data_IF_618495562228
#
_entry.id   IF_618495562228
#
_cell.length_a   1.000
_cell.length_b   1.000
_cell.length_c   1.000
_cell.angle_alpha   90.00
_cell.angle_beta   90.00
_cell.angle_gamma   90.00
#
_symmetry.space_group_name_H-M   'P 1'
#
loop_
_entity.id
_entity.type
_entity.pdbx_description
1 polymer ?
#
# COMPACT_ATOMS: atom_id res chain seq x y z
N UNK A 1 85.76 29.25 27.72
CA UNK A 1 84.59 29.19 28.35
C UNK A 1 83.71 29.57 27.04
N UNK A 2 83.32 28.33 26.77
CA UNK A 2 82.05 28.14 25.70
C UNK A 2 80.36 27.88 26.11
N UNK A 3 79.62 29.03 25.87
CA UNK A 3 78.04 28.73 26.18
C UNK A 3 77.44 28.34 25.19
N UNK A 4 77.12 26.89 25.58
CA UNK A 4 76.05 26.11 24.49
C UNK A 4 74.79 26.77 24.56
N UNK A 5 73.86 27.46 23.64
CA UNK A 5 72.53 27.59 23.46
C UNK A 5 71.92 26.53 23.57
N UNK A 6 70.84 26.20 24.00
CA UNK A 6 70.02 25.12 24.11
C UNK A 6 68.55 25.43 23.47
N UNK A 7 68.20 25.09 21.95
CA UNK A 7 66.82 25.61 21.27
C UNK A 7 65.78 23.95 21.57
N UNK A 8 65.17 25.12 22.57
CA UNK A 8 63.83 23.94 22.53
C UNK A 8 62.10 24.40 21.92
N UNK A 9 62.52 23.12 20.84
CA UNK A 9 61.67 22.37 19.99
C UNK A 9 60.66 22.59 20.50
N UNK A 10 58.98 23.37 20.41
CA UNK A 10 58.01 22.92 20.99
C UNK A 10 57.02 22.36 19.73
N UNK A 11 56.30 21.23 19.96
CA UNK A 11 55.93 20.68 18.63
C UNK A 11 54.78 21.49 18.93
N UNK A 12 54.07 22.34 17.74
CA UNK A 12 52.72 22.43 16.94
C UNK A 12 51.76 20.83 17.19
N UNK A 13 51.01 20.60 17.81
CA UNK A 13 49.69 20.43 18.04
C UNK A 13 48.53 20.89 16.68
N UNK A 14 48.62 19.89 15.45
CA UNK A 14 47.47 20.47 14.45
C UNK A 14 46.39 19.47 15.15
N UNK A 15 45.36 20.44 15.36
CA UNK A 15 43.93 19.86 15.93
C UNK A 15 43.26 19.75 14.71
N UNK A 16 43.29 18.32 14.18
CA UNK A 16 42.01 17.87 13.29
C UNK A 16 40.61 18.46 13.90
N UNK A 17 39.94 18.86 13.42
CA UNK A 17 38.54 18.98 13.47
C UNK A 17 37.78 18.39 12.57
N UNK A 18 37.51 17.06 12.92
CA UNK A 18 36.80 16.51 12.30
C UNK A 18 35.06 17.00 12.51
N UNK A 19 34.82 17.64 11.26
CA UNK A 19 33.40 18.47 11.21
C UNK A 19 32.77 16.69 10.81
N UNK A 20 32.26 16.22 12.16
CA UNK A 20 31.40 15.24 11.14
C UNK A 20 29.97 16.23 10.84
N UNK A 21 29.79 15.78 9.56
CA UNK A 21 28.75 16.31 8.94
C UNK A 21 27.68 15.33 9.07
N UNK A 22 27.09 15.55 9.80
CA UNK A 22 26.07 14.97 10.57
C UNK A 22 24.51 15.15 8.86
N UNK A 23 24.78 14.43 8.21
CA UNK A 23 23.95 14.08 6.94
C UNK A 23 22.18 14.21 7.46
N UNK A 24 21.78 14.44 7.72
CA UNK A 24 20.18 14.43 8.47
C UNK A 24 19.87 13.73 7.18
N UNK A 25 19.71 12.30 6.89
CA UNK A 25 18.65 11.75 6.36
C UNK A 25 17.60 11.81 6.30
N UNK A 26 16.64 13.25 5.71
CA UNK A 26 15.50 13.34 5.71
C UNK A 26 14.50 12.53 4.53
N UNK A 27 14.98 11.35 4.51
CA UNK A 27 14.43 10.04 4.27
C UNK A 27 12.50 10.12 5.14
N UNK A 28 12.06 10.92 5.28
CA UNK A 28 10.61 10.98 5.66
C UNK A 28 9.79 11.38 4.74
N UNK A 29 10.27 9.81 3.70
CA UNK A 29 9.54 9.30 2.39
C UNK A 29 8.77 8.33 2.62
N UNK A 30 7.43 7.95 2.43
CA UNK A 30 7.00 5.99 2.39
C UNK A 30 8.14 5.91 1.87
N UNK A 31 8.57 4.68 2.41
CA UNK A 31 9.06 2.97 1.74
C UNK A 31 7.91 2.61 0.95
N UNK A 32 7.13 3.51 0.09
CA UNK A 32 7.00 2.55 -0.87
C UNK A 32 8.06 2.53 -1.62
N UNK A 33 8.66 1.40 -1.49
CA UNK A 33 9.49 0.40 -2.45
C UNK A 33 9.04 0.56 -3.90
N UNK A 34 8.40 1.74 -4.28
CA UNK A 34 7.80 1.46 -5.40
C UNK A 34 8.90 2.24 -6.59
N UNK A 35 9.18 0.75 -7.20
CA UNK A 35 10.99 1.28 -8.15
C UNK A 35 10.07 1.79 -9.17
N UNK A 36 10.13 3.54 -9.52
CA UNK A 36 9.76 4.26 -10.71
C UNK A 36 10.24 3.45 -11.59
N UNK A 37 11.54 3.38 -12.03
CA UNK A 37 12.01 2.54 -13.39
C UNK A 37 11.62 1.30 -14.19
N UNK A 38 10.38 0.74 -12.84
CA UNK A 38 9.99 -0.60 -13.88
C UNK A 38 8.60 -0.23 -13.76
N UNK A 39 8.00 1.12 -13.76
CA UNK A 39 6.66 1.40 -14.35
C UNK A 39 6.99 1.58 -15.77
N UNK A 40 6.20 0.96 -16.30
CA UNK A 40 5.64 1.51 -17.79
C UNK A 40 4.63 2.08 -18.48
N UNK A 41 3.41 2.30 -17.49
CA UNK A 41 2.37 2.97 -17.82
C UNK A 41 1.20 2.34 -18.43
N UNK A 42 -0.22 2.26 -17.92
CA UNK A 42 -1.00 1.67 -18.19
C UNK A 42 -1.28 0.97 -19.88
N UNK A 43 -1.23 2.35 -20.48
CA UNK A 43 -1.33 2.46 -22.26
C UNK A 43 0.25 1.44 -22.59
N UNK A 44 1.19 2.14 -21.95
CA UNK A 44 2.57 1.47 -22.92
C UNK A 44 2.11 -0.21 -22.34
N UNK A 45 1.91 -0.85 -21.32
CA UNK A 45 1.58 -1.90 -21.03
C UNK A 45 0.62 -2.62 -21.29
N UNK A 46 -0.48 -1.68 -21.92
CA UNK A 46 -1.33 -2.04 -23.06
C UNK A 46 -2.40 -3.12 -22.24
N UNK A 47 -2.39 -2.84 -20.60
CA UNK A 47 -3.34 -3.89 -19.70
C UNK A 47 -4.69 -4.19 -19.93
N UNK A 48 -5.26 -2.78 -21.30
CA UNK A 48 -6.29 -3.52 -21.68
C UNK A 48 -6.59 -4.44 -22.87
N UNK A 49 -5.73 -4.50 -23.65
CA UNK A 49 -5.45 -6.15 -24.34
C UNK A 49 -6.00 -7.52 -23.38
N UNK A 50 -5.39 -7.08 -22.42
CA UNK A 50 -5.86 -8.49 -21.73
C UNK A 50 -6.93 -8.73 -20.75
N UNK A 51 -7.07 -6.93 -20.28
CA UNK A 51 -7.97 -6.75 -18.88
C UNK A 51 -8.72 -5.90 -19.31
N UNK A 52 -9.51 -5.57 -19.80
CA UNK A 52 -10.55 -4.72 -20.69
C UNK A 52 -11.30 -4.66 -19.75
N UNK A 53 -12.20 -5.22 -19.46
CA UNK A 53 -13.55 -4.95 -18.29
C UNK A 53 -12.87 -4.18 -16.63
N UNK A 54 -11.72 -4.93 -16.57
CA UNK A 54 -10.88 -4.24 -15.30
C UNK A 54 -10.57 -2.56 -15.57
N UNK A 55 -9.55 -2.46 -16.91
CA UNK A 55 -9.77 -1.15 -17.22
C UNK A 55 -10.70 0.31 -17.64
N UNK A 56 -12.14 -0.76 -18.10
CA UNK A 56 -13.32 0.16 -18.17
C UNK A 56 -13.16 0.83 -16.96
N UNK A 57 -13.61 -0.67 -16.14
CA UNK A 57 -14.02 -0.27 -14.71
C UNK A 57 -13.06 0.53 -13.82
N UNK A 58 -11.53 0.88 -13.91
CA UNK A 58 -10.88 1.37 -13.25
C UNK A 58 -11.05 3.07 -13.81
N UNK A 59 -10.89 3.10 -15.47
CA UNK A 59 -10.68 4.50 -15.95
C UNK A 59 -12.09 5.02 -15.09
N UNK A 60 -13.40 5.02 -14.35
CA UNK A 60 -14.34 5.77 -13.14
C UNK A 60 -13.90 5.84 -12.27
N UNK A 61 -12.96 4.52 -11.64
CA UNK A 61 -12.46 5.20 -10.56
C UNK A 61 -12.38 6.44 -9.90
N UNK A 62 -12.07 6.95 -8.57
CA UNK A 62 -11.72 8.32 -8.14
C UNK A 62 -10.06 8.17 -8.10
N UNK A 63 -9.53 6.91 -8.50
CA UNK A 63 -8.16 6.60 -8.26
C UNK A 63 -7.54 6.87 -9.53
N UNK A 64 -8.22 6.81 -11.26
CA UNK A 64 -7.83 6.97 -12.23
C UNK A 64 -8.10 8.36 -12.28
N UNK A 65 -8.73 9.00 -11.84
CA UNK A 65 -9.19 10.79 -11.74
C UNK A 65 -8.56 11.77 -10.48
N UNK A 66 -7.58 10.86 -9.79
CA UNK A 66 -6.69 11.28 -8.57
C UNK A 66 -6.54 12.56 -9.20
N UNK A 67 -5.71 12.49 -10.37
CA UNK A 67 -4.47 13.89 -10.92
C UNK A 67 -5.36 15.17 -10.91
N UNK A 68 -6.71 15.19 -10.74
CA UNK A 68 -7.71 16.35 -10.55
C UNK A 68 -7.79 16.50 -9.18
N UNK A 69 -7.03 16.11 -8.01
CA UNK A 69 -7.05 16.49 -6.89
C UNK A 69 -5.41 17.57 -6.81
N UNK A 70 -4.63 17.67 -7.94
CA UNK A 70 -3.30 17.78 -7.69
C UNK A 70 -3.28 19.46 -8.19
N UNK A 71 -4.59 20.08 -9.08
CA UNK A 71 -5.19 21.23 -9.18
C UNK A 71 -4.31 22.18 -8.19
N UNK A 72 -3.99 23.35 -8.66
CA UNK A 72 -3.34 24.53 -7.32
C UNK A 72 -4.32 25.67 -7.48
N UNK A 73 -5.45 24.79 -6.49
CA UNK A 73 -6.34 25.84 -6.33
C UNK A 73 -6.82 25.32 -4.44
N UNK A 74 -7.61 25.70 -3.54
CA UNK A 74 -8.53 25.49 -2.99
C UNK A 74 -7.52 24.81 -1.79
N UNK A 75 -7.85 23.35 -1.14
CA UNK A 75 -6.95 22.97 -0.18
C UNK A 75 -5.36 22.13 -0.63
N UNK A 76 -5.60 21.76 -2.20
CA UNK A 76 -4.54 21.45 -2.81
C UNK A 76 -3.48 22.49 -2.92
N UNK A 77 -3.74 23.72 -3.05
CA UNK A 77 -2.96 25.11 -2.88
C UNK A 77 -2.29 25.02 -1.76
N UNK A 78 -3.02 25.31 -0.62
CA UNK A 78 -3.71 25.31 1.03
C UNK A 78 -2.28 24.52 1.13
N UNK A 79 -2.36 23.05 0.70
CA UNK A 79 -1.35 21.91 1.19
C UNK A 79 0.00 22.47 0.98
N UNK A 80 -0.03 22.48 -0.57
CA UNK A 80 1.01 23.17 -0.87
C UNK A 80 1.97 23.81 -0.95
N UNK A 81 1.62 25.07 -0.43
CA UNK A 81 1.84 26.18 -0.09
C UNK A 81 2.90 25.92 1.55
N UNK A 82 2.04 25.32 2.54
CA UNK A 82 3.09 25.08 3.93
C UNK A 82 3.58 24.29 3.64
N UNK A 83 3.47 23.22 2.49
CA UNK A 83 4.95 22.33 2.00
C UNK A 83 5.83 22.87 1.51
N UNK A 84 5.87 23.95 0.54
CA UNK A 84 7.29 25.00 -0.06
C UNK A 84 7.34 24.45 -1.27
N UNK A 85 5.68 23.56 -1.66
CA UNK A 85 5.77 23.23 -2.80
C UNK A 85 5.02 24.09 -4.35
N UNK A 86 6.00 24.21 -5.00
CA UNK A 86 5.63 25.18 -6.30
C UNK A 86 3.98 24.74 -7.04
N UNK A 87 3.60 25.63 -7.70
CA UNK A 87 2.47 24.87 -8.51
C UNK A 87 3.30 23.85 -9.76
N UNK A 88 4.83 24.52 -10.58
CA UNK A 88 5.21 23.77 -11.76
C UNK A 88 5.63 22.38 -11.06
N UNK A 89 6.03 21.99 -9.40
CA UNK A 89 6.14 20.77 -9.02
C UNK A 89 5.03 19.83 -8.63
N UNK A 90 4.18 20.42 -8.60
CA UNK A 90 2.63 19.62 -7.70
C UNK A 90 2.58 18.76 -8.29
N UNK A 91 2.69 18.12 -9.61
CA UNK A 91 2.36 17.39 -10.61
C UNK A 91 3.01 16.58 -11.33
N UNK A 92 4.30 16.77 -10.36
CA UNK A 92 5.58 16.22 -11.47
C UNK A 92 6.59 15.07 -10.29
N UNK A 93 7.02 16.46 -9.46
CA UNK A 93 8.31 15.38 -8.65
C UNK A 93 7.27 15.57 -6.85
N UNK A 94 6.36 16.51 -7.09
CA UNK A 94 6.01 16.43 -4.87
C UNK A 94 5.42 14.98 -4.70
N UNK A 95 6.05 15.09 -3.00
CA UNK A 95 5.54 14.08 -2.32
C UNK A 95 3.55 14.09 -3.06
N UNK A 96 3.24 14.95 -3.08
CA UNK A 96 1.52 14.86 -3.30
C UNK A 96 1.11 13.54 -4.43
N UNK A 97 1.86 13.68 -5.51
CA UNK A 97 2.08 12.80 -6.54
C UNK A 97 1.98 10.80 -6.30
N UNK A 98 2.81 10.81 -5.01
CA UNK A 98 3.15 9.78 -3.94
C UNK A 98 1.79 9.05 -3.88
N UNK A 99 0.89 9.53 -3.63
CA UNK A 99 -0.12 9.19 -3.26
C UNK A 99 -1.62 9.25 -4.12
N UNK A 100 -1.04 10.23 -5.13
CA UNK A 100 -2.17 11.16 -6.34
C UNK A 100 -2.02 10.74 -7.43
N UNK A 101 -0.92 9.83 -7.65
CA UNK A 101 -0.31 9.23 -9.21
C UNK A 101 0.24 8.28 -9.60
N UNK A 102 0.70 8.10 -10.59
CA UNK A 102 1.55 6.71 -10.99
C UNK A 102 2.84 7.36 -11.79
N UNK A 103 4.36 7.20 -10.90
CA UNK A 103 5.40 7.82 -11.55
C UNK A 103 5.75 6.86 -12.14
N UNK A 104 6.46 7.18 -13.09
CA UNK A 104 7.26 6.64 -14.16
C UNK A 104 8.92 7.18 -13.96
N UNK A 105 10.29 6.38 -14.16
CA UNK A 105 11.10 6.46 -14.68
C UNK A 105 11.46 6.56 -16.00
N UNK A 106 12.63 7.46 -16.74
CA UNK A 106 13.08 7.48 -17.81
C UNK A 106 14.21 8.10 -18.39
N UNK A 107 15.28 7.72 -18.67
CA UNK A 107 16.35 8.44 -18.89
C UNK A 107 16.76 9.17 -17.34
N UNK A 108 16.35 8.82 -16.13
CA UNK A 108 16.86 9.68 -15.10
C UNK A 108 15.73 10.66 -14.94
N UNK A 109 14.57 10.39 -15.23
CA UNK A 109 14.18 11.63 -15.20
C UNK A 109 12.74 10.81 -14.71
N UNK A 110 11.98 11.25 -13.55
CA UNK A 110 10.76 10.70 -13.07
C UNK A 110 9.98 11.84 -13.40
N UNK A 111 8.50 11.09 -14.03
CA UNK A 111 7.57 11.97 -14.18
C UNK A 111 6.04 11.70 -13.91
N UNK A 112 5.18 12.25 -13.50
CA UNK A 112 4.14 11.50 -13.00
C UNK A 112 3.42 11.99 -13.99
N UNK A 113 2.89 10.41 -14.97
CA UNK A 113 2.28 10.04 -15.90
C UNK A 113 0.62 9.42 -15.89
N UNK A 114 -0.14 9.28 -15.24
CA UNK A 114 -1.48 9.09 -14.54
C UNK A 114 -1.79 9.42 -13.47
N UNK A 115 -3.02 9.43 -12.99
CA UNK A 115 -3.57 8.85 -11.84
C UNK A 115 -3.25 7.84 -11.28
N UNK A 116 -3.47 7.30 -9.95
CA UNK A 116 -3.21 5.81 -9.37
C UNK A 116 -3.69 4.81 -10.28
N UNK A 117 -2.63 4.10 -11.03
CA UNK A 117 -3.37 3.51 -12.26
C UNK A 117 -2.87 1.90 -11.36
N UNK A 118 -3.03 0.55 -12.36
CA UNK A 118 -2.78 -0.59 -12.39
C UNK A 118 -1.65 -0.81 -11.96
N UNK A 119 -0.34 -0.36 -11.99
CA UNK A 119 0.97 -0.48 -11.68
C UNK A 119 1.28 -0.23 -10.23
N UNK A 120 0.13 1.20 -9.49
CA UNK A 120 0.19 1.58 -8.25
C UNK A 120 0.13 0.41 -7.23
N UNK A 121 -1.13 -0.15 -7.63
CA UNK A 121 -1.56 -1.43 -6.86
C UNK A 121 -1.04 -2.70 -7.11
N UNK A 122 -0.29 -2.71 -8.59
CA UNK A 122 -0.22 -4.10 -8.48
C UNK A 122 1.73 -4.54 -8.93
N UNK A 123 2.35 -3.17 -8.64
CA UNK A 123 3.81 -3.33 -8.96
C UNK A 123 4.23 -2.42 -10.57
N UNK A 124 5.46 -2.24 -10.85
CA UNK A 124 5.54 -2.04 -11.74
C UNK A 124 5.86 -2.42 -12.89
N UNK A 125 5.00 -2.72 -13.72
CA UNK A 125 5.04 -3.92 -14.55
C UNK A 125 6.56 -4.23 -15.67
N UNK A 126 7.47 -3.68 -16.09
CA UNK A 126 8.13 -3.44 -16.48
C UNK A 126 9.37 -5.28 -16.93
N UNK A 127 9.23 -5.95 -15.29
CA UNK A 127 10.20 -6.96 -15.73
C UNK A 127 8.56 -8.52 -15.15
N UNK A 128 7.76 -8.48 -15.03
CA UNK A 128 6.48 -9.05 -14.77
C UNK A 128 5.86 -9.22 -15.76
N UNK A 129 5.36 -8.41 -16.58
CA UNK A 129 4.38 -7.69 -17.51
C UNK A 129 4.69 -9.07 -18.96
N UNK A 130 5.51 -9.44 -18.96
CA UNK A 130 5.02 -10.89 -20.36
C UNK A 130 5.52 -11.98 -19.26
N UNK A 131 6.13 -12.62 -18.38
CA UNK A 131 6.03 -13.79 -17.84
C UNK A 131 4.78 -13.85 -17.04
N UNK A 132 3.28 -12.63 -16.59
CA UNK A 132 2.56 -13.01 -15.93
C UNK A 132 1.27 -13.99 -16.85
N UNK A 133 1.74 -13.51 -18.47
CA UNK A 133 0.73 -13.84 -19.63
C UNK A 133 1.39 -15.13 -20.34
N UNK A 134 2.53 -15.78 -19.17
CA UNK A 134 3.24 -16.75 -20.37
C UNK A 134 2.63 -18.10 -19.86
N UNK A 135 1.68 -18.58 -20.17
CA UNK A 135 0.71 -20.02 -19.62
C UNK A 135 2.08 -21.34 -20.22
N UNK A 136 2.28 -21.03 -21.07
CA UNK A 136 3.77 -21.93 -21.60
C UNK A 136 4.79 -21.58 -22.50
N UNK A 137 5.88 -22.19 -22.45
CA UNK A 137 7.11 -21.83 -22.78
C UNK A 137 6.82 -21.18 -24.16
N UNK A 138 7.21 -19.72 -24.65
CA UNK A 138 7.39 -19.48 -26.29
C UNK A 138 5.68 -19.27 -26.61
N UNK A 139 4.99 -18.85 -25.60
CA UNK A 139 3.20 -17.91 -25.66
C UNK A 139 3.86 -16.92 -26.30
N UNK A 140 2.94 -16.57 -27.34
CA UNK A 140 2.74 -15.06 -27.64
C UNK A 140 1.25 -15.14 -28.01
N UNK A 141 0.95 -13.94 -27.11
CA UNK A 141 -0.19 -13.32 -27.33
C UNK A 141 -0.84 -13.19 -28.55
N UNK A 142 -1.88 -14.04 -28.63
CA UNK A 142 -2.78 -13.63 -30.03
C UNK A 142 -4.19 -13.00 -30.18
N UNK A 143 -5.25 -13.52 -28.96
CA UNK A 143 -5.98 -12.19 -28.92
C UNK A 143 -6.59 -13.10 -27.55
N UNK A 144 -7.91 -12.76 -26.76
CA UNK A 144 -8.53 -13.16 -25.40
C UNK A 144 -9.03 -14.37 -25.44
N UNK A 145 -9.53 -15.02 -26.67
CA UNK A 145 -10.00 -15.86 -26.72
C UNK A 145 -8.96 -17.19 -26.97
N UNK A 146 -8.39 -17.02 -27.38
CA UNK A 146 -6.84 -18.27 -27.34
C UNK A 146 -6.17 -17.50 -25.71
N UNK A 147 -6.06 -16.75 -25.21
CA UNK A 147 -5.31 -16.89 -24.15
C UNK A 147 -6.42 -17.17 -23.10
N UNK A 148 -7.48 -17.35 -22.83
CA UNK A 148 -8.25 -17.61 -22.02
C UNK A 148 -8.04 -19.50 -22.32
N UNK A 149 -8.33 -20.12 -23.16
CA UNK A 149 -8.60 -21.16 -23.68
C UNK A 149 -6.84 -21.48 -23.24
N UNK A 150 -5.68 -21.32 -23.39
CA UNK A 150 -3.95 -21.48 -23.14
C UNK A 150 -4.44 -21.41 -21.95
N UNK A 151 -5.19 -21.02 -21.11
CA UNK A 151 -4.75 -20.56 -19.63
C UNK A 151 -5.71 -21.89 -18.69
N UNK A 152 -6.59 -21.88 -19.43
CA UNK A 152 -7.23 -23.78 -19.00
C UNK A 152 -6.29 -25.47 -19.31
N UNK A 153 -6.07 -24.87 -19.90
CA UNK A 153 -4.75 -25.72 -20.39
C UNK A 153 -3.43 -25.66 -19.34
N UNK A 154 -2.93 -24.52 -18.81
CA UNK A 154 -2.04 -24.56 -17.57
C UNK A 154 -1.89 -25.22 -16.75
N UNK A 155 -0.41 -26.44 -16.77
CA UNK A 155 -0.41 -27.43 -15.56
C UNK A 155 0.00 -26.93 -14.23
N UNK A 156 -0.80 -26.93 -12.89
CA UNK A 156 -0.60 -26.84 -11.60
C UNK A 156 1.08 -26.32 -11.89
N UNK A 157 1.79 -27.03 -11.62
CA UNK A 157 3.80 -26.76 -11.93
C UNK A 157 3.81 -25.66 -12.55
N UNK A 158 3.59 -25.21 -13.64
CA UNK A 158 4.02 -23.98 -14.27
C UNK A 158 2.92 -22.97 -14.04
N UNK A 159 1.47 -23.25 -13.38
CA UNK A 159 1.06 -21.43 -12.94
C UNK A 159 2.08 -21.60 -11.33
N UNK A 160 2.21 -22.11 -10.38
CA UNK A 160 2.90 -22.37 -9.64
C UNK A 160 4.41 -21.74 -9.85
N UNK A 161 5.32 -22.28 -10.91
CA UNK A 161 6.64 -21.08 -11.11
C UNK A 161 6.09 -19.90 -12.14
N UNK A 162 4.71 -19.10 -12.91
CA UNK A 162 4.83 -18.60 -13.15
C UNK A 162 4.24 -18.01 -12.24
N UNK A 163 3.62 -17.71 -10.70
CA UNK A 163 3.36 -17.03 -10.00
C UNK A 163 4.25 -16.90 -9.54
N UNK A 164 5.23 -17.69 -9.18
CA UNK A 164 6.50 -17.18 -8.60
C UNK A 164 7.40 -16.27 -8.91
N UNK A 165 7.66 -16.12 -10.24
CA UNK A 165 8.07 -15.80 -11.36
C UNK A 165 8.11 -14.35 -11.25
N UNK A 166 6.41 -14.13 -11.11
CA UNK A 166 6.39 -12.75 -11.24
C UNK A 166 6.02 -11.89 -9.76
N UNK A 167 5.94 -12.94 -9.01
CA UNK A 167 6.23 -12.49 -7.29
C UNK A 167 7.78 -12.01 -7.16
N UNK A 168 8.52 -12.73 -7.52
CA UNK A 168 9.88 -12.10 -7.64
C UNK A 168 10.02 -10.93 -8.43
N UNK A 169 9.43 -10.64 -9.62
CA UNK A 169 9.77 -10.06 -10.00
C UNK A 169 9.09 -8.52 -9.70
N UNK A 170 8.37 -8.52 -8.65
CA UNK A 170 7.96 -7.17 -7.85
C UNK A 170 5.93 -7.06 -7.92
N UNK A 171 5.30 -8.20 -9.14
CA UNK A 171 4.28 -8.03 -9.35
C UNK A 171 2.84 -8.38 -7.84
N UNK A 172 2.45 -7.58 -7.12
CA UNK A 172 1.26 -7.72 -6.15
C UNK A 172 0.05 -8.35 -6.67
N UNK A 173 -0.12 -9.61 -6.20
CA UNK A 173 -1.24 -10.44 -7.07
C UNK A 173 -2.16 -10.54 -6.15
N UNK A 174 -3.66 -10.67 -6.01
CA UNK A 174 -5.14 -10.88 -5.82
C UNK A 174 -4.49 -11.76 -4.39
N UNK A 175 -3.72 -13.02 -4.43
CA UNK A 175 -3.34 -13.88 -3.34
C UNK A 175 -2.71 -13.36 -2.23
N UNK A 176 -1.85 -12.40 -2.82
CA UNK A 176 -0.83 -11.88 -1.58
C UNK A 176 -1.55 -10.38 -0.89
N UNK A 177 -2.57 -11.10 -0.34
CA UNK A 177 -3.33 -10.22 0.60
C UNK A 177 -3.13 -9.14 1.61
N UNK A 178 -1.97 -9.71 2.25
CA UNK A 178 -0.89 -8.52 2.87
C UNK A 178 -0.22 -7.57 2.46
N UNK A 179 0.32 -8.14 1.13
CA UNK A 179 0.96 -6.80 0.57
C UNK A 179 0.07 -5.91 -0.02
N UNK A 180 -1.09 -6.35 -0.74
CA UNK A 180 -2.21 -5.78 -1.17
C UNK A 180 -2.59 -4.69 -0.26
N UNK A 181 -3.23 -4.97 1.05
CA UNK A 181 -3.71 -4.46 2.12
C UNK A 181 -2.35 -3.13 2.41
N UNK A 182 -1.16 -3.88 2.70
CA UNK A 182 -0.24 -3.50 2.85
C UNK A 182 -0.03 -1.56 1.92
N UNK A 183 -0.10 -2.53 0.48
CA UNK A 183 0.04 -1.07 -0.25
C UNK A 183 -1.29 -0.04 -0.08
N UNK A 184 -2.11 -0.62 -0.27
CA UNK A 184 -3.71 0.64 0.21
C UNK A 184 -3.24 1.38 1.43
N UNK A 185 -2.75 0.69 2.23
CA UNK A 185 -2.55 1.80 3.66
C UNK A 185 -1.43 2.70 3.59
N UNK A 186 -0.48 2.27 2.52
CA UNK A 186 0.69 3.17 2.16
C UNK A 186 0.25 4.68 2.07
N UNK A 187 -0.64 4.63 1.29
CA UNK A 187 -1.21 6.02 0.74
C UNK A 187 -2.89 5.90 1.58
N UNK A 188 -3.56 5.45 2.18
CA UNK A 188 -4.50 6.06 2.97
C UNK A 188 -4.17 6.29 4.30
N UNK A 189 -2.94 6.11 4.99
CA UNK A 189 -2.54 6.30 5.77
C UNK A 189 -1.38 7.35 6.06
N UNK A 190 -1.25 8.42 5.46
CA UNK A 190 -0.55 9.47 5.69
C UNK A 190 0.63 9.46 6.60
N UNK A 191 1.96 9.56 6.21
CA UNK A 191 2.82 9.82 6.97
C UNK A 191 3.49 11.02 7.31
N UNK A 192 3.10 11.36 6.20
CA UNK A 192 3.86 13.33 6.48
C UNK A 192 3.17 13.50 7.30
N UNK A 193 3.26 13.91 8.74
CA UNK A 193 3.11 14.81 9.71
C UNK A 193 3.17 16.04 9.07
N UNK A 194 3.83 17.03 8.20
CA UNK A 194 3.63 18.44 7.82
C UNK A 194 2.48 18.73 7.55
N UNK A 195 2.38 17.58 6.53
CA UNK A 195 1.07 18.03 5.42
C UNK A 195 -0.47 17.77 5.73
N UNK A 196 -0.35 16.89 7.60
CA UNK A 196 -1.35 16.54 8.14
C UNK A 196 -1.33 17.88 9.19
N UNK A 197 -0.94 18.33 9.37
CA UNK A 197 -0.66 19.65 10.31
C UNK A 197 -1.19 20.81 9.38
N UNK A 198 -0.65 21.07 8.08
CA UNK A 198 -1.34 22.00 7.20
C UNK A 198 -3.27 21.51 7.22
N UNK A 199 -3.62 20.55 7.36
CA UNK A 199 -4.93 20.30 7.55
C UNK A 199 -5.45 19.02 6.31
N UNK A 200 -4.34 18.05 5.76
CA UNK A 200 -4.34 17.13 5.54
C UNK A 200 -5.18 16.43 6.06
N UNK A 201 -6.39 15.44 5.84
CA UNK A 201 -6.24 14.65 6.67
C UNK A 201 -5.09 13.08 6.79
N UNK A 202 -4.90 13.01 8.16
CA UNK A 202 -4.04 11.67 8.33
C UNK A 202 -4.66 10.23 7.86
N UNK A 203 -5.94 10.23 7.53
CA UNK A 203 -6.19 8.95 6.66
C UNK A 203 -7.60 9.18 5.86
N UNK A 204 -7.76 8.54 5.06
CA UNK A 204 -9.51 8.71 4.88
C UNK A 204 -10.01 7.69 5.23
N UNK A 205 -11.65 7.58 4.89
CA UNK A 205 -12.48 6.94 5.94
C UNK A 205 -11.96 4.92 4.96
N UNK A 206 -11.24 4.54 4.78
CA UNK A 206 -10.41 3.14 4.27
C UNK A 206 -11.43 2.40 5.06
N UNK A 207 -11.38 1.51 4.27
CA UNK A 207 -11.87 -0.24 4.91
C UNK A 207 -11.71 -1.17 3.58
N UNK A 208 -10.93 -2.40 4.25
CA UNK A 208 -10.74 -2.68 2.73
C UNK A 208 -11.31 -3.77 2.51
N UNK A 209 -12.64 -4.41 2.93
CA UNK A 209 -13.50 -4.82 2.46
C UNK A 209 -14.46 -4.17 1.88
N UNK A 210 -14.95 -3.60 2.09
CA UNK A 210 -15.61 -2.35 1.22
C UNK A 210 -15.62 -2.16 0.08
N UNK A 211 -13.93 -1.34 0.13
CA UNK A 211 -13.27 -0.59 -1.27
C UNK A 211 -13.45 -1.77 -2.39
N UNK A 212 -12.61 -2.82 -2.07
CA UNK A 212 -12.48 -4.28 -2.69
C UNK A 212 -13.99 -4.92 -3.40
N UNK A 213 -14.94 -4.32 -2.40
CA UNK A 213 -16.23 -4.69 -3.07
C UNK A 213 -16.65 -3.88 -3.58
N UNK A 214 -16.37 -2.69 -3.54
CA UNK A 214 -16.88 -1.26 -4.11
C UNK A 214 -16.28 -0.59 -5.28
N UNK A 215 -15.96 0.60 -5.08
CA UNK A 215 -15.42 1.43 -6.01
C UNK A 215 -13.92 0.69 -6.93
N UNK A 216 -13.19 0.33 -6.32
CA UNK A 216 -11.96 -0.63 -6.78
C UNK A 216 -12.09 -1.91 -6.98
N UNK A 217 -13.48 -2.72 -7.28
CA UNK A 217 -13.82 -3.91 -7.34
C UNK A 217 -13.26 -4.03 -8.69
N UNK A 218 -13.08 -4.93 -9.32
CA UNK A 218 -12.40 -5.60 -10.59
C UNK A 218 -12.01 -6.91 -10.30
N UNK A 219 -12.48 -7.70 -9.97
CA UNK A 219 -12.02 -9.40 -10.17
C UNK A 219 -13.31 -9.85 -11.14
N UNK A 220 -13.43 -9.17 -12.31
CA UNK A 220 -14.19 -9.41 -13.76
C UNK A 220 -13.56 -10.24 -14.43
N UNK A 221 -12.64 -11.20 -14.20
CA UNK A 221 -11.84 -11.77 -14.15
C UNK A 221 -12.29 -13.27 -15.32
N UNK A 222 -12.01 -13.09 -16.79
CA UNK A 222 -12.21 -14.04 -17.60
C UNK A 222 -12.94 -13.99 -18.52
N UNK A 223 -14.37 -13.39 -18.15
CA UNK A 223 -15.24 -13.15 -19.15
C UNK A 223 -16.02 -11.44 -18.67
N UNK A 224 -15.99 -10.47 -19.91
CA UNK A 224 -15.81 -9.12 -19.66
C UNK A 224 -18.13 -9.46 -20.25
N UNK A 225 -18.27 -10.72 -20.39
CA UNK A 225 -19.67 -10.86 -20.43
C UNK A 225 -20.42 -11.16 -19.45
N UNK A 226 -20.03 -11.42 -18.87
CA UNK A 226 -20.33 -12.34 -17.61
C UNK A 226 -19.86 -11.43 -16.31
N UNK A 227 -19.46 -10.96 -16.26
CA UNK A 227 -19.21 -9.57 -15.52
C UNK A 227 -18.86 -10.03 -14.12
N UNK A 228 -18.93 -8.77 -12.99
CA UNK A 228 -18.74 -8.59 -11.45
C UNK A 228 -18.90 -9.68 -10.70
N UNK A 229 -19.20 -10.68 -11.17
CA UNK A 229 -19.53 -12.00 -9.69
C UNK A 229 -18.60 -13.01 -10.18
N UNK A 230 -18.12 -13.26 -11.56
CA UNK A 230 -17.17 -14.34 -11.94
C UNK A 230 -16.12 -14.41 -10.79
N UNK A 231 -15.50 -15.52 -10.25
CA UNK A 231 -14.23 -15.88 -9.28
C UNK A 231 -13.37 -14.87 -10.10
N UNK A 232 -12.60 -14.57 -9.15
CA UNK A 232 -11.23 -14.14 -8.61
C UNK A 232 -10.41 -14.65 -8.70
N UNK A 233 -8.97 -14.65 -9.47
CA UNK A 233 -7.69 -15.99 -9.47
C UNK A 233 -7.69 -16.16 -8.66
N UNK A 234 -7.94 -15.75 -7.23
CA UNK A 234 -7.67 -16.08 -5.63
C UNK A 234 -8.92 -17.20 -5.67
N UNK A 235 -9.90 -16.81 -6.24
CA UNK A 235 -10.90 -17.48 -5.94
C UNK A 235 -10.71 -18.89 -6.34
N UNK A 236 -10.59 -18.66 -7.37
CA UNK A 236 -10.48 -19.78 -8.60
C UNK A 236 -9.36 -21.08 -7.95
N UNK A 237 -7.77 -20.16 -7.55
CA UNK A 237 -7.00 -20.68 -7.28
C UNK A 237 -6.84 -21.57 -5.97
N UNK A 238 -7.74 -21.12 -5.18
CA UNK A 238 -8.50 -21.70 -3.66
C UNK A 238 -9.20 -22.23 -3.71
N UNK A 239 -10.03 -22.76 -4.58
CA UNK A 239 -11.14 -23.02 -4.70
C UNK A 239 -12.26 -22.28 -3.85
N UNK A 240 -12.30 -21.40 -3.06
CA UNK A 240 -12.75 -20.32 -2.36
C UNK A 240 -14.08 -19.41 -2.46
N UNK A 241 -14.96 -19.18 -2.11
CA UNK A 241 -16.11 -18.64 -2.48
C UNK A 241 -15.97 -16.92 -1.58
N UNK A 242 -16.53 -16.08 -2.11
CA UNK A 242 -16.67 -14.52 -2.42
C UNK A 242 -16.46 -14.32 -0.61
N UNK A 243 -17.46 -15.11 0.11
CA UNK A 243 -17.61 -14.88 1.50
C UNK A 243 -16.24 -15.16 2.13
N UNK A 244 -16.00 -16.05 1.90
CA UNK A 244 -14.30 -17.08 2.61
C UNK A 244 -13.52 -15.48 2.34
N UNK A 245 -13.46 -15.00 1.45
CA UNK A 245 -12.54 -14.17 0.62
C UNK A 245 -12.91 -13.09 1.63
N UNK A 246 -13.88 -12.41 1.70
CA UNK A 246 -14.67 -11.30 2.39
C UNK A 246 -13.93 -11.65 4.07
N UNK A 247 -13.95 -12.55 4.19
CA UNK A 247 -13.62 -12.39 6.02
C UNK A 247 -12.32 -12.52 6.10
N UNK A 248 -11.38 -13.38 4.71
CA UNK A 248 -10.26 -12.75 5.30
C UNK A 248 -9.51 -11.32 4.66
N UNK A 249 -10.06 -10.54 4.06
CA UNK A 249 -9.95 -9.01 3.82
C UNK A 249 -10.07 -8.84 4.89
N UNK A 250 -11.16 -8.76 5.67
CA UNK A 250 -11.70 -7.95 7.50
C UNK A 250 -10.94 -8.29 8.19
N UNK A 251 -10.29 -9.07 8.10
CA UNK A 251 -9.31 -9.71 9.45
C UNK A 251 -7.77 -8.94 8.89
N UNK A 252 -7.44 -9.16 7.65
CA UNK A 252 -6.21 -8.74 7.19
C UNK A 252 -6.56 -7.58 6.98
N UNK A 253 -7.19 -6.33 6.81
CA UNK A 253 -7.42 -5.40 6.56
C UNK A 253 -6.94 -4.62 7.83
N UNK A 254 -7.79 -5.23 9.36
CA UNK A 254 -8.01 -4.33 10.53
C UNK A 254 -6.48 -5.02 11.01
N UNK A 255 -5.80 -5.46 10.98
CA UNK A 255 -4.28 -6.07 11.38
C UNK A 255 -3.32 -5.07 10.38
N UNK A 256 -3.29 -5.19 9.08
CA UNK A 256 -2.40 -4.39 8.36
C UNK A 256 -2.93 -3.19 8.62
N UNK A 257 -4.01 -2.31 8.90
CA UNK A 257 -4.33 -0.96 9.41
C UNK A 257 -3.47 -0.96 10.75
N UNK A 258 -3.89 -2.03 11.79
CA UNK A 258 -2.26 -1.70 12.89
C UNK A 258 -1.30 -1.53 12.31
N UNK A 259 -0.60 -2.42 12.14
CA UNK A 259 0.95 -2.69 11.77
C UNK A 259 1.22 -1.22 10.99
N UNK A 260 0.44 -0.33 9.96
CA UNK A 260 0.59 0.29 9.22
C UNK A 260 0.46 1.94 10.39
N UNK A 261 -0.33 1.98 10.78
CA UNK A 261 -0.46 3.05 11.65
C UNK A 261 0.81 3.10 12.82
N UNK A 262 1.07 1.75 13.64
CA UNK A 262 2.19 1.66 14.35
C UNK A 262 3.53 2.00 13.77
N UNK A 263 3.84 1.87 12.88
CA UNK A 263 4.90 2.40 11.95
C UNK A 263 4.81 3.73 11.94
N UNK A 264 3.95 4.41 11.26
CA UNK A 264 3.32 5.75 11.27
C UNK A 264 3.60 6.59 12.93
N UNK A 265 2.89 5.60 13.86
CA UNK A 265 3.04 6.12 15.38
C UNK A 265 4.49 6.51 15.67
N UNK A 266 5.42 5.26 15.04
CA UNK A 266 6.94 4.88 16.06
C UNK A 266 7.53 6.28 15.30
N UNK A 267 7.13 7.28 14.52
CA UNK A 267 8.29 8.31 13.48
C UNK A 267 7.38 9.68 14.18
N UNK A 268 5.97 9.94 14.68
CA UNK A 268 5.24 10.66 14.98
C UNK A 268 5.88 11.41 15.97
N UNK A 269 6.40 13.08 15.49
CA UNK A 269 5.98 13.78 16.65
C UNK A 269 5.55 15.00 16.63
N UNK A 270 4.97 15.25 15.63
CA UNK A 270 3.47 16.43 16.16
C UNK A 270 2.65 15.76 16.60
N UNK A 271 2.31 17.09 17.63
CA UNK A 271 1.34 16.83 18.82
C UNK A 271 -0.01 16.70 17.47
N UNK A 272 -0.33 17.23 16.60
CA UNK A 272 -1.26 16.87 15.41
C UNK A 272 -2.02 16.25 15.21
N UNK A 273 -1.04 15.21 14.88
CA UNK A 273 -0.29 14.28 14.00
C UNK A 273 -0.68 12.91 14.85
N UNK A 274 0.32 12.76 16.66
CA UNK A 274 0.13 11.77 17.00
C UNK A 274 -1.17 11.17 17.18
N UNK A 275 -2.20 11.93 17.66
CA UNK A 275 -3.45 11.40 18.34
C UNK A 275 -4.49 10.97 17.27
N UNK A 276 -3.69 11.32 15.42
CA UNK A 276 -4.75 10.99 14.89
C UNK A 276 -4.41 9.34 14.33
N UNK A 277 -3.00 8.74 14.16
CA UNK A 277 -2.66 7.72 14.11
C UNK A 277 -2.64 7.00 15.07
N UNK A 278 -2.57 6.66 16.37
CA UNK A 278 -2.97 6.60 17.86
C UNK A 278 -4.36 6.19 17.53
N UNK A 279 -5.62 7.04 17.01
CA UNK A 279 -6.62 6.60 16.77
C UNK A 279 -6.70 5.81 15.63
N UNK A 280 -6.29 5.45 14.84
CA UNK A 280 -6.29 4.39 13.57
C UNK A 280 -5.64 2.74 14.30
N UNK A 281 -4.83 3.05 14.92
CA UNK A 281 -4.41 1.79 16.01
C UNK A 281 -5.83 1.80 16.39
N UNK A 282 -6.16 2.13 17.05
CA UNK A 282 -7.30 2.19 18.52
C UNK A 282 -8.81 1.65 17.42
N UNK A 283 -8.66 2.26 15.81
CA UNK A 283 -10.14 1.65 15.23
C UNK A 283 -9.83 0.15 14.85
N UNK A 284 -8.67 0.04 14.09
CA UNK A 284 -7.86 -1.82 13.89
C UNK A 284 -7.95 -2.31 14.89
N UNK A 285 -7.52 -2.43 16.47
CA UNK A 285 -7.75 -3.04 17.29
C UNK A 285 -8.91 -3.16 17.88
N UNK A 286 -9.89 -2.35 17.54
CA UNK A 286 -11.55 -2.28 17.81
C UNK A 286 -12.12 -3.23 16.86
N UNK A 287 -11.83 -3.20 15.69
CA UNK A 287 -11.83 -4.25 14.59
C UNK A 287 -11.51 -5.64 14.82
N UNK A 288 -10.43 -6.05 15.40
CA UNK A 288 -9.64 -7.08 16.07
C UNK A 288 -10.43 -7.80 17.26
N UNK A 289 -11.04 -6.99 17.68
CA UNK A 289 -11.65 -7.21 19.14
C UNK A 289 -12.68 -7.96 18.44
N UNK A 290 -13.35 -7.02 17.88
CA UNK A 290 -14.81 -7.76 17.04
C UNK A 290 -14.69 -9.03 16.24
N UNK A 291 -13.25 -9.03 15.97
CA UNK A 291 -12.99 -10.49 14.91
C UNK A 291 -13.04 -11.77 15.96
N UNK A 292 -12.34 -11.23 16.73
CA UNK A 292 -12.12 -12.25 18.51
C UNK A 292 -13.05 -12.88 18.81
N UNK A 293 -14.16 -11.58 19.12
CA UNK A 293 -15.44 -12.48 20.17
C UNK A 293 -16.10 -13.07 18.67
N UNK A 294 -16.23 -12.83 17.57
CA UNK A 294 -17.08 -14.26 16.77
C UNK A 294 -16.18 -14.77 16.35
N UNK A 295 -15.09 -14.94 15.53
CA UNK A 295 -14.21 -15.65 15.01
C UNK A 295 -13.17 -15.60 15.25
N UNK A 296 -12.37 -16.32 16.62
CA UNK A 296 -11.03 -16.19 17.52
C UNK A 296 -10.21 -17.17 16.28
N UNK A 297 -8.66 -16.93 16.14
CA UNK A 297 -7.88 -17.48 15.64
C UNK A 297 -7.17 -17.24 16.50
N UNK A 298 -5.41 -18.35 16.98
CA UNK A 298 -4.67 -17.88 17.76
C UNK A 298 -3.89 -16.43 16.94
N UNK A 299 -3.61 -15.98 15.93
CA UNK A 299 -2.65 -14.79 15.00
C UNK A 299 -3.80 -14.12 15.61
N UNK A 300 -5.16 -14.00 15.72
CA UNK A 300 -5.78 -12.77 15.97
C UNK A 300 -5.93 -12.17 17.30
N UNK A 301 -5.96 -13.13 18.49
CA UNK A 301 -6.04 -13.47 20.00
C UNK A 301 -4.02 -13.14 20.21
N UNK A 302 -3.75 -13.06 19.55
CA UNK A 302 -1.74 -12.99 19.44
C UNK A 302 -1.64 -11.58 19.41
N UNK A 303 -2.08 -11.03 18.38
CA UNK A 303 -1.87 -9.83 18.20
C UNK A 303 -3.00 -8.82 18.99
N UNK A 304 -3.87 -9.07 18.92
CA UNK A 304 -4.63 -8.19 20.33
C UNK A 304 -4.10 -8.29 21.15
N UNK A 305 -3.26 -9.47 21.88
CA UNK A 305 -2.78 -9.47 23.64
C UNK A 305 -1.50 -8.43 23.48
N UNK A 306 -0.73 -8.12 21.96
CA UNK A 306 0.21 -7.86 21.97
C UNK A 306 0.11 -5.79 21.46
N UNK A 307 -1.27 -5.29 21.38
CA UNK A 307 -1.22 -4.50 20.66
C UNK A 307 -1.79 -3.56 22.09
N UNK A 308 -2.89 -4.67 22.91
CA UNK A 308 -3.44 -4.11 23.99
C UNK A 308 -2.73 -3.33 25.05
N UNK A 309 -1.46 -3.46 25.28
CA UNK A 309 -1.04 -2.50 26.27
C UNK A 309 -0.10 -1.13 25.68
N UNK A 310 -0.62 -1.47 24.83
CA UNK A 310 -0.07 -0.01 23.88
C UNK A 310 -1.26 0.86 23.99
N UNK A 311 -2.18 0.90 24.27
CA UNK A 311 -3.76 1.59 24.20
C UNK A 311 -3.33 2.81 24.69
N UNK A 312 -3.00 2.49 26.05
CA UNK A 312 -2.60 3.66 27.21
C UNK A 312 -1.51 5.03 26.87
N UNK A 313 -0.08 4.07 25.70
CA UNK A 313 0.13 5.25 25.18
C UNK A 313 0.34 6.24 23.70
N UNK A 314 -0.38 5.59 23.22
CA UNK A 314 -0.72 5.61 21.27
C UNK A 314 -0.61 7.33 21.75
N UNK A 315 -1.60 8.43 22.61
CA UNK A 315 -1.76 9.31 22.06
C UNK A 315 -0.86 10.40 23.16
N UNK A 316 0.46 9.56 23.57
CA UNK A 316 1.28 10.67 24.33
C UNK A 316 2.58 10.72 23.81
N UNK A 317 2.96 12.18 23.65
CA UNK A 317 4.28 12.56 22.89
C UNK A 317 5.49 11.82 23.76
N UNK A 318 5.71 10.58 23.80
CA UNK A 318 7.17 9.71 24.16
C UNK A 318 8.26 9.82 23.33
N UNK A 319 9.19 9.91 23.45
CA UNK A 319 10.63 9.81 22.41
C UNK A 319 11.00 8.55 22.87
N UNK A 320 10.56 7.28 23.77
CA UNK A 320 11.20 6.40 24.76
C UNK A 320 10.64 5.25 23.70
N UNK A 321 9.01 5.60 23.38
CA UNK A 321 8.62 4.58 22.43
C UNK A 321 8.59 4.06 20.99
N UNK A 322 9.18 4.82 20.18
CA UNK A 322 9.65 4.40 18.84
C UNK A 322 10.07 3.28 18.57
N UNK A 323 10.95 2.33 19.51
CA UNK A 323 11.21 0.97 19.12
C UNK A 323 9.96 0.13 19.80
N UNK A 324 9.11 0.35 20.57
CA UNK A 324 8.13 -0.50 21.24
C UNK A 324 6.84 -0.41 19.99
N UNK A 325 6.90 0.82 19.75
CA UNK A 325 5.86 0.43 18.05
C UNK A 325 6.21 0.07 16.99
N UNK A 326 7.30 0.14 16.45
CA UNK A 326 8.08 -0.37 15.41
C UNK A 326 8.18 -2.10 15.67
N UNK A 327 8.69 -2.49 16.89
CA UNK A 327 8.82 -3.64 17.05
C UNK A 327 7.01 -4.54 17.23
N UNK A 328 6.31 -3.85 17.46
CA UNK A 328 5.05 -4.20 17.62
C UNK A 328 4.29 -4.42 16.19
N UNK A 329 4.61 -3.63 15.48
CA UNK A 329 4.10 -2.99 13.78
C UNK A 329 4.83 -4.13 13.06
N UNK A 330 5.95 -4.63 13.63
CA UNK A 330 6.57 -6.43 12.87
C UNK A 330 6.31 -7.28 13.63
N UNK A 331 5.76 -7.53 14.43
CA UNK A 331 4.99 -8.79 15.21
C UNK A 331 3.64 -8.96 14.44
N UNK A 332 2.77 -7.65 14.38
CA UNK A 332 1.46 -7.56 13.49
C UNK A 332 1.69 -8.04 12.58
N UNK A 333 3.08 -7.72 11.33
CA UNK A 333 3.11 -8.56 10.54
C UNK A 333 2.83 -9.93 9.76
N UNK A 334 3.72 -10.39 10.88
CA UNK A 334 3.85 -12.03 11.40
C UNK A 334 2.81 -12.98 11.73
N UNK A 335 2.07 -12.35 12.56
CA UNK A 335 0.59 -12.82 12.70
C UNK A 335 -0.27 -12.02 11.69
N UNK A 336 -0.11 -11.53 10.81
CA UNK A 336 -0.81 -11.28 9.98
C UNK A 336 -0.93 -12.43 8.80
N UNK A 337 0.64 -12.75 8.57
CA UNK A 337 1.26 -13.37 7.44
C UNK A 337 0.77 -14.66 7.62
N UNK A 338 0.85 -15.13 8.95
CA UNK A 338 0.78 -16.57 9.60
C UNK A 338 -0.92 -17.03 9.68
N UNK A 339 -1.73 -15.92 9.94
CA UNK A 339 -3.18 -15.53 9.74
C UNK A 339 -3.52 -16.08 8.43
N UNK A 340 -2.54 -15.17 7.54
CA UNK A 340 -3.04 -15.63 5.69
C UNK A 340 -2.27 -17.05 5.61
N UNK A 341 -1.48 -17.74 5.95
CA UNK A 341 -1.33 -19.21 5.77
C UNK A 341 -1.92 -20.12 6.03
N UNK A 342 -2.33 -19.71 7.57
CA UNK A 342 -2.84 -21.21 8.17
C UNK A 342 -5.26 -20.99 8.16
N UNK A 343 -5.51 -19.92 7.38
CA UNK A 343 -7.06 -19.33 7.18
C UNK A 343 -7.38 -19.40 5.66
N UNK A 344 -8.44 -20.01 5.51
CA UNK A 344 -8.69 -19.66 4.02
C UNK A 344 -10.50 -18.70 4.15
N UNK A 345 -10.64 -18.27 5.30
CA UNK A 345 -12.19 -17.89 5.56
C UNK A 345 -13.29 -18.93 5.92
N UNK A 346 -12.67 -20.28 5.53
CA UNK A 346 -13.83 -21.51 5.86
C UNK A 346 -14.71 -21.41 6.98
N UNK A 347 -13.13 -20.96 8.27
CA UNK A 347 -13.80 -21.44 9.49
C UNK A 347 -14.31 -20.10 10.13
N UNK A 348 -14.43 -19.30 9.66
CA UNK A 348 -14.63 -17.62 10.00
C UNK A 348 -16.18 -17.38 9.60
N UNK A 349 -17.13 -18.39 9.77
CA UNK A 349 -18.72 -17.77 9.66
C UNK A 349 -19.18 -16.87 10.39
N UNK A 350 -18.37 -16.87 11.85
CA UNK A 350 -19.29 -16.07 12.82
C UNK A 350 -18.93 -14.69 12.29
N UNK A 351 -18.32 -14.08 11.27
CA UNK A 351 -17.57 -12.81 10.68
C UNK A 351 -18.76 -12.55 9.86
N UNK A 352 -19.20 -13.22 9.32
CA UNK A 352 -20.39 -12.64 8.05
C UNK A 352 -21.16 -11.32 8.48
N UNK A 353 -22.11 -11.35 9.88
CA UNK A 353 -22.97 -10.57 10.21
C UNK A 353 -22.34 -8.90 10.40
N UNK A 354 -20.67 -8.91 10.87
CA UNK A 354 -19.80 -7.67 10.29
C UNK A 354 -19.77 -7.53 9.24
N UNK A 355 -19.64 -8.22 8.13
CA UNK A 355 -19.16 -8.12 6.93
C UNK A 355 -20.28 -7.71 6.39
N UNK A 356 -21.55 -7.92 6.92
CA UNK A 356 -22.59 -7.75 5.61
C UNK A 356 -22.77 -6.15 6.32
N UNK A 357 -22.50 -6.10 7.55
CA UNK A 357 -22.60 -4.56 8.20
C UNK A 357 -21.83 -3.51 7.26
N UNK A 358 -21.08 -4.08 6.49
CA UNK A 358 -20.68 -2.89 5.99
C UNK A 358 -20.45 -3.07 4.12
N UNK A 359 -21.30 -1.73 4.03
CA UNK A 359 -21.50 -2.03 2.46
C UNK A 359 -20.37 -1.27 1.48
N UNK A 360 -20.69 -1.97 0.21
CA UNK A 360 -19.47 -1.38 -0.43
C UNK A 360 -19.57 -0.35 -0.82
N UNK A 361 -18.36 -0.03 -0.43
CA UNK A 361 -17.73 1.06 -0.70
C UNK A 361 -17.66 2.35 -2.35
N UNK A 362 -18.42 3.52 -2.39
CA UNK A 362 -18.61 3.84 -3.79
C UNK A 362 -18.13 5.90 -3.26
N UNK A 363 -17.12 6.56 -3.80
CA UNK A 363 -17.00 7.73 -3.14
C UNK A 363 -18.25 8.56 -4.30
N UNK A 364 -18.76 9.53 -3.63
CA UNK A 364 -19.81 10.61 -4.51
C UNK A 364 -19.14 10.89 -5.76
N UNK A 365 -18.30 11.05 -6.08
CA UNK A 365 -18.36 11.27 -7.27
C UNK A 365 -18.34 10.05 -8.46
N UNK A 366 -17.87 8.82 -8.10
CA UNK A 366 -18.52 7.68 -8.41
C UNK A 366 -19.85 7.58 -8.82
N UNK A 367 -20.49 7.56 -7.69
CA UNK A 367 -22.33 7.68 -7.07
C UNK A 367 -23.02 8.51 -8.35
N UNK A 368 -22.38 9.92 -8.62
CA UNK A 368 -22.97 10.92 -9.51
C UNK A 368 -23.25 10.41 -11.05
N UNK A 369 -21.78 10.11 -11.35
CA UNK A 369 -21.71 10.11 -12.35
C UNK A 369 -21.23 8.90 -12.72
N UNK A 370 -21.91 7.79 -12.40
CA UNK A 370 -21.71 6.27 -12.75
C UNK A 370 -23.01 5.94 -12.56
N UNK A 371 -23.84 5.88 -11.34
CA UNK A 371 -24.71 5.03 -10.61
C UNK A 371 -25.68 5.68 -10.61
N UNK A 372 -25.89 7.31 -11.10
CA UNK A 372 -27.29 7.88 -11.13
C UNK A 372 -27.57 8.32 -9.79
N UNK A 373 -26.78 8.34 -8.75
CA UNK A 373 -27.18 8.22 -7.35
C UNK A 373 -26.65 9.70 -6.45
#
# INVERSE_FOLDING_TARGET
MRETSKHTSTPALLAFALSCFYIIDSSSGQDLDFDTSKVLGTEQANCKQCHPSETTHWHKTTHALSLNRLEYTGNSKKYADALGISQATLKTTSTCADCHGTKSESSGVVKLISGVSCESCHGGAKDWLKPHAEYFEGHKFSDLKTLREERLQETPEHRLARMKSTHDAGMIRPDMLHDLAKNCMNCHIVDDEKLVAAGHKAASAFELTSWLNGEVKHNFFMDPDKNADAPSLWMEAHQKTAEQRNRMKFVVGGMVQIETALERRAIASNPAYIPQVGGLVAVGNGKLAQANAMAPTPQTQSAAGIVGPLMGILFVPQPTDKETFSSTAKKISEHTKAFIKENDGSQLPGLDPLIKALPPHYSQQFKEKHLGK
#
